data_IF_135837196765
#
_entry.id   IF_135837196765
#
_cell.length_a   1.000
_cell.length_b   1.000
_cell.length_c   1.000
_cell.angle_alpha   90.00
_cell.angle_beta   90.00
_cell.angle_gamma   90.00
#
_symmetry.space_group_name_H-M   'P 1'
#
loop_
_entity.id
_entity.type
_entity.pdbx_description
1 polymer ?
#
# COMPACT_ATOMS: atom_id res chain seq x y z
N UNK A 1 42.29 20.16 19.62
CA UNK A 1 41.59 19.48 18.62
C UNK A 1 42.23 19.06 17.28
N UNK A 2 42.70 17.99 16.90
CA UNK A 2 43.76 17.92 15.68
C UNK A 2 42.57 17.45 14.39
N UNK A 3 42.78 18.52 13.61
CA UNK A 3 41.87 18.34 12.56
C UNK A 3 42.53 17.02 11.78
N UNK A 4 42.32 15.56 11.67
CA UNK A 4 42.66 14.93 10.76
C UNK A 4 42.34 15.14 9.04
N UNK A 5 43.60 14.83 8.65
CA UNK A 5 43.91 15.40 7.09
C UNK A 5 43.03 14.33 6.41
N UNK A 6 41.63 15.06 5.86
CA UNK A 6 41.21 14.32 5.18
C UNK A 6 41.91 14.27 3.67
N UNK A 7 42.30 13.38 3.57
CA UNK A 7 43.29 12.80 1.76
C UNK A 7 41.82 12.91 0.94
N UNK A 8 41.97 14.13 -0.05
CA UNK A 8 40.80 14.21 -1.04
C UNK A 8 41.39 13.53 -2.32
N UNK A 9 40.91 12.61 -2.53
CA UNK A 9 41.42 11.80 -3.65
C UNK A 9 39.81 11.78 -5.15
N UNK A 10 40.31 12.80 -6.00
CA UNK A 10 39.69 13.76 -6.46
C UNK A 10 40.17 13.70 -8.08
N UNK A 11 40.86 12.45 -8.41
CA UNK A 11 40.91 11.81 -9.73
C UNK A 11 40.13 11.85 -10.96
N UNK A 12 39.03 10.98 -10.51
CA UNK A 12 38.02 10.85 -11.80
C UNK A 12 37.34 12.33 -12.07
N UNK A 13 37.08 12.72 -10.83
CA UNK A 13 36.06 14.10 -11.40
C UNK A 13 37.21 15.30 -11.83
N UNK A 14 38.18 14.97 -11.68
CA UNK A 14 39.43 16.00 -12.28
C UNK A 14 39.72 15.39 -13.60
N UNK A 15 39.53 14.44 -13.96
CA UNK A 15 39.73 13.47 -15.46
C UNK A 15 38.20 14.24 -16.28
N UNK A 16 36.70 13.77 -15.48
CA UNK A 16 35.77 14.12 -16.30
C UNK A 16 35.97 15.58 -16.43
N UNK A 17 36.28 16.50 -15.53
CA UNK A 17 36.28 18.16 -16.00
C UNK A 17 37.27 18.41 -17.17
N UNK A 18 38.46 18.02 -17.00
CA UNK A 18 39.51 17.64 -18.62
C UNK A 18 38.40 17.58 -19.60
N UNK A 19 38.17 16.39 -19.92
CA UNK A 19 37.40 15.57 -20.85
C UNK A 19 36.49 16.66 -21.41
N UNK A 20 35.39 17.21 -20.17
CA UNK A 20 34.30 18.27 -20.66
C UNK A 20 34.83 19.46 -21.33
N UNK A 21 35.87 19.98 -20.82
CA UNK A 21 36.68 21.55 -21.20
C UNK A 21 37.38 20.63 -22.57
N UNK A 22 37.66 19.31 -23.02
CA UNK A 22 37.74 19.15 -24.55
C UNK A 22 39.59 19.24 -24.44
N UNK A 23 40.33 19.43 -22.88
CA UNK A 23 41.69 19.46 -22.81
C UNK A 23 42.51 18.05 -22.49
N UNK A 24 43.76 18.48 -23.02
CA UNK A 24 44.79 17.23 -23.06
C UNK A 24 44.97 17.36 -21.74
N UNK A 25 45.64 16.46 -21.34
CA UNK A 25 46.50 16.51 -20.17
C UNK A 25 47.63 17.34 -19.82
N UNK A 26 48.46 17.85 -20.77
CA UNK A 26 49.40 18.25 -20.97
C UNK A 26 48.40 20.01 -21.17
N UNK A 27 47.82 20.59 -21.65
CA UNK A 27 46.99 21.36 -21.90
C UNK A 27 46.19 22.16 -20.16
N UNK A 28 45.58 21.11 -19.58
CA UNK A 28 45.26 20.84 -18.22
C UNK A 28 46.16 21.56 -17.10
N UNK A 29 47.10 20.62 -17.33
CA UNK A 29 48.12 20.97 -16.63
C UNK A 29 48.93 22.15 -16.13
N UNK A 30 49.19 22.73 -17.70
CA UNK A 30 49.71 23.92 -18.01
C UNK A 30 48.69 25.08 -17.09
N UNK A 31 47.24 24.65 -17.61
CA UNK A 31 46.02 26.16 -16.89
C UNK A 31 46.57 25.89 -15.36
N UNK A 32 46.70 24.57 -15.20
CA UNK A 32 46.24 24.58 -13.24
C UNK A 32 47.92 24.39 -12.81
N UNK A 33 48.89 25.30 -13.20
CA UNK A 33 50.58 25.41 -13.23
C UNK A 33 51.14 24.49 -12.46
N UNK A 34 51.10 23.57 -13.11
CA UNK A 34 51.85 21.63 -12.44
C UNK A 34 52.30 21.02 -13.44
N UNK A 35 52.76 20.05 -13.89
CA UNK A 35 53.44 19.23 -14.14
C UNK A 35 52.62 18.30 -14.76
N UNK A 36 52.45 17.84 -16.02
CA UNK A 36 51.63 16.71 -16.93
C UNK A 36 51.90 15.44 -15.80
N UNK A 37 52.88 14.73 -15.39
CA UNK A 37 53.15 13.91 -14.95
C UNK A 37 52.22 13.76 -13.31
N UNK A 38 52.19 15.17 -12.63
CA UNK A 38 51.63 15.02 -11.38
C UNK A 38 50.22 15.30 -11.59
N UNK A 39 49.65 15.82 -12.97
CA UNK A 39 48.21 15.59 -13.35
C UNK A 39 48.00 14.32 -13.34
N UNK A 40 48.46 13.33 -13.97
CA UNK A 40 48.23 12.15 -14.56
C UNK A 40 48.45 11.02 -13.23
N UNK A 41 49.03 11.64 -12.15
CA UNK A 41 49.28 10.66 -10.63
C UNK A 41 47.72 10.86 -9.93
N UNK A 42 47.08 12.37 -9.90
CA UNK A 42 46.14 13.02 -9.62
C UNK A 42 44.92 12.09 -10.16
N UNK A 43 44.87 12.12 -11.49
CA UNK A 43 43.75 11.20 -12.26
C UNK A 43 43.97 10.28 -12.10
N UNK A 44 44.54 9.82 -11.57
CA UNK A 44 45.20 8.02 -11.21
C UNK A 44 44.93 7.85 -10.07
N UNK A 45 44.28 8.54 -9.04
CA UNK A 45 43.93 8.66 -7.50
C UNK A 45 45.72 8.10 -6.99
N UNK A 46 46.81 8.20 -7.05
CA UNK A 46 47.72 7.57 -6.92
C UNK A 46 48.62 9.24 -5.99
N UNK A 47 47.66 10.20 -6.13
CA UNK A 47 48.12 11.68 -5.19
C UNK A 47 47.36 11.99 -5.20
N UNK A 48 47.13 12.29 -3.48
CA UNK A 48 46.11 13.67 -3.42
C UNK A 48 45.99 15.01 -4.47
N UNK A 49 44.95 15.40 -4.08
CA UNK A 49 44.70 16.62 -4.90
C UNK A 49 45.27 17.82 -3.75
N UNK A 50 46.39 18.61 -4.08
CA UNK A 50 46.46 19.54 -2.60
C UNK A 50 45.50 20.65 -3.08
N UNK A 51 45.49 21.30 -1.75
CA UNK A 51 44.66 22.53 -1.71
C UNK A 51 44.83 23.46 -2.43
N UNK A 52 46.09 23.67 -2.84
CA UNK A 52 46.80 24.78 -3.91
C UNK A 52 45.89 24.69 -4.97
N UNK A 53 45.98 23.50 -5.44
CA UNK A 53 45.21 22.68 -7.01
C UNK A 53 43.89 22.81 -6.88
N UNK A 54 43.30 22.50 -5.84
CA UNK A 54 42.20 22.48 -5.73
C UNK A 54 41.37 24.17 -5.88
N UNK A 55 41.46 25.17 -5.28
CA UNK A 55 41.64 26.32 -5.77
C UNK A 55 41.80 26.67 -6.85
N UNK A 56 42.64 26.20 -7.50
CA UNK A 56 43.28 26.69 -9.22
C UNK A 56 41.92 25.92 -10.09
N UNK A 57 41.79 24.84 -9.68
CA UNK A 57 40.71 24.40 -10.51
C UNK A 57 38.96 24.88 -10.03
N UNK A 58 38.89 25.17 -9.14
CA UNK A 58 37.75 25.62 -9.08
C UNK A 58 37.63 27.67 -9.87
N UNK A 59 38.85 28.21 -9.56
CA UNK A 59 38.72 29.71 -10.05
C UNK A 59 39.21 29.57 -11.32
N UNK A 60 39.67 28.80 -12.17
CA UNK A 60 39.79 28.25 -13.94
C UNK A 60 38.46 27.79 -14.51
N UNK A 61 38.07 26.30 -13.65
CA UNK A 61 37.02 25.82 -13.99
C UNK A 61 35.25 25.92 -13.61
N UNK A 62 35.28 27.02 -12.67
CA UNK A 62 33.91 26.86 -12.47
C UNK A 62 33.35 25.67 -11.31
N UNK A 63 34.21 24.87 -11.14
CA UNK A 63 34.26 23.65 -10.57
C UNK A 63 33.55 23.46 -9.09
N UNK A 64 32.46 22.83 -8.81
CA UNK A 64 31.68 22.49 -7.82
C UNK A 64 32.60 21.74 -6.77
N UNK A 65 33.03 21.98 -5.74
CA UNK A 65 33.72 20.91 -4.86
C UNK A 65 32.71 19.94 -4.13
N UNK A 66 31.57 20.35 -3.88
CA UNK A 66 30.61 19.55 -3.85
C UNK A 66 30.55 18.29 -4.82
N UNK A 67 30.67 18.76 -6.03
CA UNK A 67 30.67 17.22 -6.81
C UNK A 67 31.33 16.31 -6.68
N UNK A 68 32.47 16.52 -5.93
CA UNK A 68 33.25 15.54 -4.89
C UNK A 68 32.50 14.48 -4.21
N UNK A 69 31.89 14.96 -3.68
CA UNK A 69 30.76 14.15 -2.96
C UNK A 69 29.78 13.35 -3.46
N UNK A 70 29.62 13.38 -4.79
CA UNK A 70 29.02 12.39 -5.40
C UNK A 70 29.31 11.19 -5.28
N UNK A 71 29.93 10.50 -4.52
CA UNK A 71 30.12 9.30 -3.94
C UNK A 71 29.42 8.80 -2.60
N UNK A 72 28.84 9.73 -1.93
CA UNK A 72 28.12 10.11 -0.85
C UNK A 72 26.34 9.52 -1.39
N UNK A 73 26.07 9.82 -2.93
CA UNK A 73 24.76 9.42 -3.02
C UNK A 73 24.51 7.93 -3.28
N UNK A 74 25.74 7.24 -3.38
CA UNK A 74 25.53 5.28 -3.40
C UNK A 74 25.77 5.19 -2.18
N UNK A 75 26.06 5.84 -1.04
CA UNK A 75 26.38 5.38 0.10
C UNK A 75 28.06 4.99 0.15
N UNK A 76 29.05 5.65 -0.55
CA UNK A 76 30.16 5.06 -0.14
C UNK A 76 30.39 3.57 -0.46
N UNK A 77 31.95 3.62 -0.25
CA UNK A 77 32.25 2.08 -0.09
C UNK A 77 31.43 0.82 0.71
N UNK A 78 31.30 1.48 1.88
CA UNK A 78 30.05 0.65 2.12
C UNK A 78 28.73 0.28 1.63
N UNK A 79 28.17 0.97 1.23
CA UNK A 79 27.26 1.37 0.75
C UNK A 79 27.23 0.31 -0.15
N UNK A 80 28.11 0.56 -1.40
CA UNK A 80 28.23 -0.58 -2.87
C UNK A 80 28.94 -1.98 -2.11
N UNK A 81 29.66 -1.79 -0.77
CA UNK A 81 29.77 -3.29 -0.33
C UNK A 81 28.27 -4.21 0.00
N UNK A 82 27.65 -3.62 0.39
CA UNK A 82 26.33 -3.80 0.77
C UNK A 82 25.11 -4.66 0.22
N UNK A 83 25.57 -3.85 -1.15
CA UNK A 83 24.81 -4.35 -2.28
C UNK A 83 25.47 -5.59 -2.75
N UNK A 84 26.80 -5.65 -3.30
CA UNK A 84 27.17 -6.96 -3.23
C UNK A 84 27.24 -8.00 -2.49
N UNK A 85 27.46 -7.88 -1.14
CA UNK A 85 26.86 -8.88 -0.09
C UNK A 85 25.30 -9.87 -0.51
N UNK A 86 24.98 -9.23 -1.24
CA UNK A 86 23.60 -9.39 -1.40
C UNK A 86 23.25 -11.08 -1.91
N UNK A 87 22.17 -12.03 -1.32
CA UNK A 87 22.45 -13.30 -1.53
C UNK A 87 22.61 -13.60 -2.90
N UNK A 88 21.90 -12.92 -4.19
CA UNK A 88 22.19 -13.22 -5.60
C UNK A 88 23.34 -12.92 -5.78
N UNK A 89 24.39 -12.70 -5.45
CA UNK A 89 25.58 -12.54 -5.92
C UNK A 89 26.99 -13.36 -4.62
N UNK A 90 26.46 -14.43 -4.34
CA UNK A 90 26.76 -15.33 -2.94
C UNK A 90 27.36 -15.75 -3.67
N UNK A 91 27.34 -16.41 -5.12
CA UNK A 91 28.24 -17.61 -5.82
C UNK A 91 29.21 -16.60 -6.88
N UNK A 92 29.46 -15.35 -6.05
CA UNK A 92 30.44 -14.29 -7.38
C UNK A 92 32.02 -14.59 -6.50
N UNK A 93 31.85 -14.60 -4.74
CA UNK A 93 32.62 -14.40 -4.07
C UNK A 93 33.62 -12.87 -3.70
N UNK A 94 32.18 -11.93 -4.19
CA UNK A 94 33.32 -10.85 -4.49
C UNK A 94 33.87 -10.02 -2.85
N UNK A 95 35.15 -9.94 -2.76
CA UNK A 95 35.69 -9.66 -1.98
C UNK A 95 35.84 -7.95 -1.72
N UNK A 96 36.30 -7.30 -0.58
CA UNK A 96 36.29 -5.96 -0.48
C UNK A 96 37.43 -4.83 -1.05
N UNK A 97 38.40 -6.05 -1.94
CA UNK A 97 39.41 -5.40 -2.45
C UNK A 97 38.77 -5.25 -3.53
N UNK A 98 38.24 -5.86 -4.58
CA UNK A 98 37.67 -6.01 -5.79
C UNK A 98 36.43 -4.89 -5.73
N UNK A 99 35.71 -4.65 -4.26
CA UNK A 99 34.27 -3.31 -4.73
C UNK A 99 35.09 -2.27 -4.56
N UNK A 100 36.68 -2.23 -3.97
CA UNK A 100 37.41 -0.77 -4.31
C UNK A 100 38.14 -0.33 -5.00
N UNK A 101 38.38 -1.85 -5.97
CA UNK A 101 38.39 -1.26 -7.21
C UNK A 101 37.92 -1.26 -8.75
N UNK A 102 36.86 -1.52 -8.54
CA UNK A 102 35.70 -1.61 -9.20
C UNK A 102 35.28 0.15 -8.62
N UNK A 103 35.13 0.43 -7.62
CA UNK A 103 34.78 1.96 -7.10
C UNK A 103 35.79 2.92 -7.56
N UNK A 104 37.22 2.62 -7.52
CA UNK A 104 37.99 3.51 -8.15
C UNK A 104 37.97 3.28 -9.62
N UNK A 105 38.27 2.32 -10.55
CA UNK A 105 38.27 2.27 -11.82
C UNK A 105 36.98 2.51 -12.82
N UNK A 106 35.88 2.40 -12.16
CA UNK A 106 34.58 3.31 -12.83
C UNK A 106 33.52 3.76 -11.56
N UNK A 107 33.80 4.47 -11.37
CA UNK A 107 32.93 5.44 -10.43
C UNK A 107 30.87 5.50 -10.96
N UNK A 108 31.43 5.76 -12.49
CA UNK A 108 29.58 5.86 -12.95
C UNK A 108 29.22 4.58 -12.82
N UNK A 109 30.26 3.37 -13.57
CA UNK A 109 29.65 2.40 -13.76
C UNK A 109 29.48 1.57 -12.45
N UNK A 110 29.70 2.15 -11.09
CA UNK A 110 29.70 1.32 -9.67
C UNK A 110 28.39 2.54 -9.34
N UNK A 111 27.84 3.40 -9.72
CA UNK A 111 26.72 4.31 -9.44
C UNK A 111 25.47 3.81 -10.77
N UNK A 112 25.65 3.71 -11.81
CA UNK A 112 24.80 2.87 -12.40
C UNK A 112 24.42 1.59 -11.75
N UNK A 113 25.53 0.64 -11.17
CA UNK A 113 25.10 -0.33 -10.80
C UNK A 113 24.12 -0.09 -9.36
N UNK A 114 24.55 0.72 -8.65
CA UNK A 114 23.90 1.05 -7.77
C UNK A 114 22.63 1.73 -7.68
N UNK A 115 22.40 2.45 -8.71
CA UNK A 115 21.04 2.67 -9.38
C UNK A 115 19.86 1.80 -9.86
N UNK A 116 20.85 0.67 -10.42
CA UNK A 116 19.83 -0.33 -10.84
C UNK A 116 20.16 -1.54 -9.88
N UNK A 117 20.74 -1.62 -9.36
CA UNK A 117 20.27 -2.53 -8.07
C UNK A 117 19.56 -2.02 -7.23
N UNK A 118 19.16 -1.04 -6.88
CA UNK A 118 18.20 0.00 -6.16
C UNK A 118 16.89 -0.04 -6.63
N UNK A 119 16.87 -0.02 -8.11
CA UNK A 119 15.85 -0.38 -8.90
C UNK A 119 15.39 -1.83 -8.76
N UNK A 120 16.09 -2.31 -9.15
CA UNK A 120 16.02 -4.15 -9.57
C UNK A 120 16.14 -4.80 -7.43
N UNK A 121 16.99 -4.50 -7.06
CA UNK A 121 17.02 -4.96 -5.47
C UNK A 121 15.26 -5.06 -4.81
N UNK A 122 14.73 -3.99 -4.90
CA UNK A 122 12.96 -4.09 -4.33
C UNK A 122 12.37 -4.13 -6.62
N UNK A 123 11.24 -5.38 -6.90
CA UNK A 123 11.02 -5.20 -7.98
C UNK A 123 9.46 -4.40 -7.17
N UNK A 124 10.31 -3.62 -6.75
CA UNK A 124 9.36 -2.24 -6.89
C UNK A 124 10.22 -1.28 -7.57
N UNK A 125 9.66 -1.24 -8.30
CA UNK A 125 9.78 0.98 -9.30
C UNK A 125 10.62 1.67 -7.79
N UNK A 126 11.83 2.64 -8.00
CA UNK A 126 11.82 4.02 -7.38
C UNK A 126 10.64 4.64 -7.53
N UNK A 127 9.68 3.90 -6.82
CA UNK A 127 8.37 4.61 -6.65
C UNK A 127 8.72 5.98 -5.98
N UNK A 128 8.41 7.30 -7.00
CA UNK A 128 7.44 8.08 -6.48
C UNK A 128 6.14 7.32 -5.31
N UNK A 129 6.91 7.60 -3.99
CA UNK A 129 6.00 6.55 -3.63
C UNK A 129 4.39 6.53 -3.88
N UNK A 130 4.08 5.03 -4.69
CA UNK A 130 3.04 5.12 -5.20
C UNK A 130 1.82 5.47 -4.09
N UNK A 131 0.90 6.69 -4.34
CA UNK A 131 -0.04 7.02 -3.37
C UNK A 131 -1.09 6.61 -2.69
N UNK A 132 -1.47 5.54 -3.32
CA UNK A 132 -1.96 4.29 -2.77
C UNK A 132 -1.11 3.38 -1.73
N UNK A 133 0.02 3.26 -1.82
CA UNK A 133 0.80 2.91 -0.50
C UNK A 133 0.59 3.31 0.37
N UNK A 134 1.55 5.21 0.05
CA UNK A 134 1.45 6.06 1.50
C UNK A 134 0.26 5.94 2.19
N UNK A 135 -0.95 6.18 1.70
CA UNK A 135 -2.23 5.80 2.48
C UNK A 135 -2.97 4.36 2.88
N UNK A 136 -2.00 3.03 2.33
CA UNK A 136 -2.09 2.54 3.08
C UNK A 136 -1.36 2.54 4.69
N UNK A 137 -0.13 2.63 4.03
CA UNK A 137 0.63 3.12 5.84
C UNK A 137 0.30 4.01 6.66
N UNK A 138 -0.68 4.83 5.99
CA UNK A 138 -1.13 5.98 7.05
C UNK A 138 -2.47 5.28 7.60
N UNK A 139 -3.02 4.53 6.87
CA UNK A 139 -4.65 3.63 7.44
C UNK A 139 -4.16 3.05 8.88
N UNK A 140 -3.24 1.95 8.15
CA UNK A 140 -2.01 0.83 9.34
C UNK A 140 -2.24 1.70 10.36
N UNK A 141 -0.98 2.54 10.08
CA UNK A 141 -0.31 3.75 11.76
C UNK A 141 -1.94 3.65 12.59
N UNK A 142 -2.66 3.88 12.60
CA UNK A 142 -4.29 4.11 12.87
C UNK A 142 -5.13 3.18 13.11
N UNK A 143 -4.35 1.77 12.83
CA UNK A 143 -5.22 0.57 13.15
C UNK A 143 -6.50 0.85 11.80
N UNK A 144 -6.68 1.67 11.40
CA UNK A 144 -7.97 1.90 10.27
C UNK A 144 -9.17 2.10 11.61
N UNK A 145 -8.42 2.88 12.53
CA UNK A 145 -9.44 3.61 13.85
C UNK A 145 -9.43 4.96 13.91
N UNK A 146 -10.69 6.07 13.37
CA UNK A 146 -10.14 7.11 13.69
C UNK A 146 -11.07 7.71 14.92
N UNK A 147 -10.37 7.72 16.58
CA UNK A 147 -11.32 8.25 17.65
C UNK A 147 -12.68 9.17 17.06
N UNK A 148 -11.15 10.55 16.91
CA UNK A 148 -12.31 11.38 17.52
C UNK A 148 -13.37 11.67 16.12
N UNK A 149 -13.21 10.94 14.54
CA UNK A 149 -14.39 10.95 13.82
C UNK A 149 -15.62 9.98 14.14
N UNK A 150 -15.35 8.88 15.03
CA UNK A 150 -16.30 7.91 15.68
C UNK A 150 -16.99 8.77 16.53
N UNK A 151 -16.52 9.35 17.31
CA UNK A 151 -17.39 10.23 18.39
C UNK A 151 -17.51 11.28 18.24
N UNK A 152 -17.25 11.84 16.99
CA UNK A 152 -18.49 12.74 15.68
C UNK A 152 -19.48 12.35 15.49
N UNK A 153 -19.21 11.10 14.76
CA UNK A 153 -20.13 10.36 14.00
C UNK A 153 -21.53 9.75 14.53
N UNK A 154 -20.87 9.34 15.96
CA UNK A 154 -21.94 9.04 17.23
C UNK A 154 -22.82 10.24 17.70
N UNK A 155 -22.35 11.29 18.07
CA UNK A 155 -22.92 12.40 18.60
C UNK A 155 -24.17 12.56 17.38
N UNK A 156 -23.59 13.08 16.10
CA UNK A 156 -24.55 13.14 15.06
C UNK A 156 -25.95 11.75 15.03
N UNK A 157 -25.28 11.15 14.84
CA UNK A 157 -26.03 9.82 14.95
C UNK A 157 -27.27 9.97 15.66
N UNK A 158 -26.69 10.26 17.06
CA UNK A 158 -27.81 10.48 18.74
C UNK A 158 -28.14 11.82 18.14
N UNK A 159 -28.18 12.93 17.78
CA UNK A 159 -28.63 13.97 17.05
C UNK A 159 -29.60 13.76 16.39
N UNK A 160 -29.76 12.67 15.43
CA UNK A 160 -30.36 13.05 14.29
C UNK A 160 -31.93 11.80 14.50
N UNK A 161 -31.26 10.81 15.72
CA UNK A 161 -31.94 9.61 16.18
C UNK A 161 -32.18 8.83 15.09
N UNK A 162 -31.25 8.49 14.63
CA UNK A 162 -31.30 7.55 13.49
C UNK A 162 -31.17 6.43 13.67
N UNK A 163 -32.15 5.81 15.53
CA UNK A 163 -31.83 4.49 15.98
C UNK A 163 -33.63 4.29 16.02
N UNK A 164 -34.53 5.74 15.61
CA UNK A 164 -35.83 5.46 15.90
C UNK A 164 -36.84 5.84 14.28
N UNK A 165 -36.26 6.27 13.20
CA UNK A 165 -36.74 6.04 11.80
C UNK A 165 -35.82 5.80 10.79
N UNK A 166 -36.51 6.04 9.22
CA UNK A 166 -35.85 5.71 8.25
C UNK A 166 -34.77 6.69 8.06
N UNK A 167 -33.52 6.18 8.15
CA UNK A 167 -32.01 6.63 8.55
C UNK A 167 -31.84 7.52 6.88
N UNK A 168 -32.72 7.56 5.42
CA UNK A 168 -32.38 7.67 4.78
C UNK A 168 -33.10 9.45 4.90
N UNK A 169 -34.47 9.55 5.29
CA UNK A 169 -35.62 10.13 5.47
C UNK A 169 -34.83 11.15 6.65
N UNK A 170 -34.03 10.76 7.49
CA UNK A 170 -33.41 12.13 8.86
C UNK A 170 -32.05 12.54 7.95
N UNK A 171 -31.39 11.92 7.61
CA UNK A 171 -29.92 12.63 6.57
C UNK A 171 -30.15 13.28 5.61
N UNK A 172 -31.63 12.64 4.65
CA UNK A 172 -32.28 13.91 3.73
C UNK A 172 -32.55 15.39 4.32
N UNK A 173 -33.38 14.86 5.38
CA UNK A 173 -33.90 16.07 6.09
C UNK A 173 -32.62 16.60 6.26
N UNK A 174 -31.49 16.45 6.92
CA UNK A 174 -30.50 16.81 7.76
C UNK A 174 -29.76 17.73 6.49
N UNK A 175 -29.53 16.98 5.42
CA UNK A 175 -29.40 18.13 4.13
C UNK A 175 -29.97 19.23 3.90
N UNK A 176 -31.02 18.96 4.11
CA UNK A 176 -32.18 19.98 3.26
C UNK A 176 -32.26 20.91 4.27
N UNK A 177 -32.30 21.18 5.31
CA UNK A 177 -32.54 22.41 6.65
C UNK A 177 -31.41 22.59 6.60
N UNK A 178 -30.11 22.29 6.83
CA UNK A 178 -28.93 22.57 7.47
C UNK A 178 -28.26 23.41 5.99
N UNK A 179 -28.08 22.35 5.43
CA UNK A 179 -26.78 22.70 4.22
C UNK A 179 -27.72 23.28 2.74
N UNK A 180 -29.21 22.73 2.95
CA UNK A 180 -30.20 23.84 1.75
C UNK A 180 -29.77 22.66 0.19
N UNK A 181 -29.77 21.70 0.57
CA UNK A 181 -29.20 20.30 -0.35
C UNK A 181 -30.43 19.80 -0.46
N UNK A 182 -31.16 19.36 -1.86
CA UNK A 182 -32.14 18.34 -1.77
C UNK A 182 -31.82 17.17 -2.78
N UNK A 183 -31.72 15.98 -1.90
CA UNK A 183 -31.64 14.72 -2.25
C UNK A 183 -32.35 14.54 -3.90
N UNK A 184 -31.88 13.97 -4.57
CA UNK A 184 -32.83 13.31 -5.79
C UNK A 184 -32.35 11.97 -6.67
N UNK A 185 -33.42 11.15 -6.99
CA UNK A 185 -33.03 10.33 -7.73
C UNK A 185 -32.91 10.59 -8.75
N UNK A 186 -32.43 10.45 -9.99
CA UNK A 186 -32.61 10.51 -11.39
C UNK A 186 -32.27 9.17 -12.35
N UNK A 187 -33.15 8.96 -13.81
CA UNK A 187 -32.55 7.50 -14.30
C UNK A 187 -31.62 7.83 -14.64
N UNK A 188 -31.23 6.88 -15.08
CA UNK A 188 -29.35 6.32 -15.55
C UNK A 188 -29.32 7.03 -16.99
N UNK A 189 -30.29 7.27 -17.57
CA UNK A 189 -30.08 7.63 -18.72
C UNK A 189 -29.53 9.17 -19.00
N UNK A 190 -29.93 10.20 -17.49
CA UNK A 190 -29.70 11.33 -17.21
C UNK A 190 -28.30 11.73 -16.19
N UNK A 191 -27.74 10.44 -15.90
CA UNK A 191 -26.28 10.49 -14.91
C UNK A 191 -25.62 9.16 -15.72
N UNK A 192 -25.37 9.53 -17.15
CA UNK A 192 -24.56 8.38 -17.88
C UNK A 192 -23.03 8.47 -17.41
N UNK A 193 -22.59 6.89 -16.88
CA UNK A 193 -21.50 6.66 -16.13
C UNK A 193 -21.10 7.01 -14.90
N UNK A 194 -22.26 7.82 -14.10
CA UNK A 194 -21.95 8.38 -13.10
C UNK A 194 -22.90 7.43 -11.76
N UNK A 195 -22.29 7.70 -10.53
CA UNK A 195 -23.73 6.48 -9.77
C UNK A 195 -24.13 8.04 -8.71
N UNK A 196 -23.21 8.98 -8.59
CA UNK A 196 -23.91 10.37 -7.64
C UNK A 196 -22.90 11.51 -8.14
N UNK A 197 -23.81 12.47 -7.92
CA UNK A 197 -23.10 14.02 -8.41
C UNK A 197 -23.27 15.11 -7.38
N UNK A 198 -23.10 15.85 -7.23
CA UNK A 198 -23.20 17.00 -6.18
C UNK A 198 -23.60 18.57 -7.14
N UNK A 199 -24.71 18.37 -7.97
CA UNK A 199 -25.11 19.96 -8.28
C UNK A 199 -24.92 20.96 -7.27
N UNK A 200 -23.98 22.17 -7.29
CA UNK A 200 -24.33 22.93 -6.35
C UNK A 200 -25.12 24.30 -6.84
N UNK A 201 -25.18 24.32 -8.20
CA UNK A 201 -26.25 25.23 -8.98
C UNK A 201 -27.42 25.22 -8.34
N UNK A 202 -27.80 23.44 -9.06
CA UNK A 202 -29.20 23.15 -8.42
C UNK A 202 -29.55 22.76 -7.24
N UNK A 203 -28.44 22.96 -6.26
CA UNK A 203 -28.68 22.68 -4.75
C UNK A 203 -29.13 21.11 -4.47
N UNK A 204 -28.43 20.05 -5.28
CA UNK A 204 -28.81 19.00 -5.05
C UNK A 204 -27.70 17.86 -5.21
N UNK A 205 -28.04 16.57 -4.30
CA UNK A 205 -27.70 15.72 -4.54
C UNK A 205 -27.96 14.43 -5.18
N UNK A 206 -27.45 14.77 -6.28
CA UNK A 206 -27.89 13.32 -7.22
C UNK A 206 -27.63 12.21 -7.27
N UNK A 207 -28.57 11.14 -7.40
CA UNK A 207 -27.99 9.55 -7.13
C UNK A 207 -29.00 8.91 -8.33
N UNK A 208 -28.13 7.95 -8.83
CA UNK A 208 -28.66 7.71 -10.24
C UNK A 208 -29.59 6.21 -9.70
N UNK A 209 -30.91 5.97 -9.92
CA UNK A 209 -31.84 4.80 -9.83
C UNK A 209 -31.29 3.92 -10.13
N UNK A 210 -30.15 3.04 -10.68
CA UNK A 210 -29.67 2.00 -10.21
C UNK A 210 -28.69 1.71 -8.72
N UNK A 211 -28.40 2.42 -8.52
CA UNK A 211 -28.24 2.23 -6.87
C UNK A 211 -29.00 2.07 -6.03
N UNK A 212 -28.65 0.38 -5.71
CA UNK A 212 -28.87 -0.25 -3.88
C UNK A 212 -29.47 0.32 -3.34
N UNK A 213 -30.59 0.48 -2.13
CA UNK A 213 -30.88 1.09 -1.41
C UNK A 213 -29.67 1.47 -0.31
N UNK A 214 -28.95 0.33 0.21
CA UNK A 214 -27.81 0.50 1.09
C UNK A 214 -26.74 1.70 0.55
N UNK A 215 -26.52 1.39 -1.02
CA UNK A 215 -25.33 2.56 -1.61
C UNK A 215 -26.07 3.97 -1.55
N UNK A 216 -27.22 3.94 -1.57
CA UNK A 216 -28.13 5.85 -1.57
C UNK A 216 -27.53 5.90 -0.55
N UNK A 217 -27.95 5.00 0.74
CA UNK A 217 -27.64 5.94 1.97
C UNK A 217 -26.31 5.98 2.16
N UNK A 218 -25.49 5.66 2.13
CA UNK A 218 -24.13 5.56 2.13
C UNK A 218 -23.66 6.91 1.54
N UNK A 219 -24.14 7.47 0.55
CA UNK A 219 -23.85 8.24 -0.50
C UNK A 219 -24.54 9.79 0.11
N UNK A 220 -25.37 9.33 0.49
CA UNK A 220 -26.47 10.39 1.68
C UNK A 220 -25.51 10.75 2.54
N UNK A 221 -24.89 9.68 3.70
CA UNK A 221 -24.28 9.88 4.64
C UNK A 221 -22.74 10.51 4.89
N UNK A 222 -22.42 10.56 3.53
CA UNK A 222 -21.09 10.79 2.96
C UNK A 222 -20.40 12.05 2.79
N UNK A 223 -22.37 12.80 2.16
CA UNK A 223 -21.98 14.00 2.03
C UNK A 223 -22.59 14.55 3.21
N UNK A 224 -23.23 14.30 3.84
CA UNK A 224 -23.54 15.10 5.24
C UNK A 224 -22.32 14.66 6.01
N UNK A 225 -21.56 13.80 6.20
CA UNK A 225 -20.21 13.75 6.80
C UNK A 225 -19.06 14.45 6.22
N UNK A 226 -19.09 14.65 4.88
CA UNK A 226 -18.26 15.48 4.16
C UNK A 226 -18.67 17.42 4.71
N UNK A 227 -19.51 17.64 4.60
CA UNK A 227 -20.00 18.77 5.03
C UNK A 227 -19.68 19.39 6.29
N UNK A 228 -20.48 18.39 7.29
CA UNK A 228 -20.45 18.90 9.05
C UNK A 228 -18.82 18.35 9.65
N UNK A 229 -18.15 17.70 8.97
CA UNK A 229 -17.02 17.15 9.85
C UNK A 229 -15.81 17.60 8.91
N UNK A 230 -15.78 18.42 7.68
CA UNK A 230 -14.72 19.12 6.67
C UNK A 230 -13.75 19.37 7.82
N UNK A 231 -13.64 20.36 9.10
CA UNK A 231 -12.40 20.90 9.42
C UNK A 231 -11.33 19.48 10.28
N UNK A 232 -12.60 18.51 10.71
CA UNK A 232 -11.70 17.43 11.10
C UNK A 232 -11.13 16.56 10.20
N UNK A 233 -11.70 16.34 8.83
CA UNK A 233 -10.86 15.23 8.03
C UNK A 233 -9.87 16.00 7.86
N UNK A 234 -9.88 17.09 7.19
CA UNK A 234 -8.98 18.05 6.57
C UNK A 234 -7.55 18.10 8.06
N UNK A 235 -8.12 17.96 9.32
CA UNK A 235 -6.97 18.36 10.29
C UNK A 235 -6.05 16.87 9.88
N UNK A 236 -7.20 15.83 9.83
CA UNK A 236 -6.59 14.41 9.98
C UNK A 236 -5.93 14.14 8.64
N UNK A 237 -6.21 14.56 7.62
CA UNK A 237 -5.45 14.40 6.56
C UNK A 237 -4.16 15.43 6.30
N UNK A 238 -3.91 16.32 6.84
CA UNK A 238 -2.72 17.03 7.40
C UNK A 238 -1.85 16.61 8.40
N UNK A 239 -2.48 16.05 9.29
CA UNK A 239 -1.73 15.40 10.39
C UNK A 239 -0.83 13.98 9.67
N UNK A 240 -1.62 13.80 8.69
CA UNK A 240 -0.67 12.62 7.65
C UNK A 240 0.33 12.36 7.20
N UNK A 241 0.64 13.74 6.96
CA UNK A 241 2.43 14.47 6.33
C UNK A 241 2.36 13.54 4.99
N UNK A 242 1.52 13.36 3.85
CA UNK A 242 1.75 13.02 2.81
C UNK A 242 1.87 13.75 2.53
N UNK A 243 3.02 13.50 1.16
CA UNK A 243 3.65 14.32 0.30
C UNK A 243 3.30 15.12 -1.00
N UNK A 244 2.68 13.58 -1.55
CA UNK A 244 1.57 13.82 -2.91
C UNK A 244 -0.05 14.16 -2.83
N UNK A 245 -0.02 15.45 -3.72
CA UNK A 245 -1.33 15.37 -3.86
C UNK A 245 -2.57 14.57 -3.68
N UNK A 246 -2.43 13.65 -4.50
CA UNK A 246 -3.48 12.27 -4.80
C UNK A 246 -3.40 11.38 -4.14
N UNK A 247 -2.44 11.39 -3.09
CA UNK A 247 -2.53 10.88 -1.51
C UNK A 247 -2.73 11.19 -0.81
N UNK A 248 -2.97 12.54 -0.72
CA UNK A 248 -3.79 13.41 -0.10
C UNK A 248 -5.34 12.68 0.17
N UNK A 249 -5.62 13.46 -1.25
CA UNK A 249 -7.07 13.40 -1.67
C UNK A 249 -7.73 11.87 -1.79
N UNK A 250 -6.68 10.56 -1.72
CA UNK A 250 -6.88 9.49 -1.72
C UNK A 250 -7.35 9.45 -0.20
N UNK A 251 -6.44 9.55 0.60
CA UNK A 251 -6.96 9.48 2.50
C UNK A 251 -8.22 10.34 2.48
N UNK A 252 -8.38 11.92 1.97
CA UNK A 252 -9.71 12.43 2.31
C UNK A 252 -10.47 11.36 1.91
N UNK A 253 -10.43 10.79 0.62
CA UNK A 253 -11.79 10.00 0.19
C UNK A 253 -12.16 8.82 1.13
N UNK A 254 -11.25 7.96 2.15
CA UNK A 254 -10.66 6.94 2.80
C UNK A 254 -11.63 7.61 3.86
N UNK A 255 -11.28 9.13 4.66
CA UNK A 255 -11.88 9.34 6.01
C UNK A 255 -13.00 9.51 5.84
N UNK A 256 -13.00 10.46 4.34
CA UNK A 256 -15.02 10.58 4.19
C UNK A 256 -15.78 9.39 4.39
N UNK A 257 -15.67 8.19 3.33
CA UNK A 257 -16.19 7.10 3.38
C UNK A 257 -16.38 6.46 4.74
N UNK A 258 -15.09 6.23 5.57
CA UNK A 258 -15.04 6.01 7.00
C UNK A 258 -16.37 6.33 7.80
N UNK A 259 -16.60 7.59 7.70
CA UNK A 259 -17.51 8.77 8.69
C UNK A 259 -18.57 8.12 7.58
N UNK A 260 -19.22 8.05 6.48
CA UNK A 260 -20.19 7.34 6.55
C UNK A 260 -20.86 6.26 6.64
N UNK A 261 -19.79 5.08 6.98
CA UNK A 261 -19.80 4.03 7.53
C UNK A 261 -20.07 4.12 8.76
N UNK A 262 -19.50 4.84 9.62
CA UNK A 262 -19.37 5.77 11.39
C UNK A 262 -20.71 6.10 11.67
N UNK A 263 -21.58 6.91 10.82
CA UNK A 263 -22.95 7.32 10.67
C UNK A 263 -23.87 6.38 10.90
N UNK A 264 -24.04 5.54 9.56
CA UNK A 264 -24.86 4.18 9.56
C UNK A 264 -24.22 3.04 10.70
N UNK A 265 -23.35 3.28 10.91
CA UNK A 265 -22.63 1.83 11.99
C UNK A 265 -22.35 2.77 13.17
N UNK A 266 -22.85 3.40 13.72
CA UNK A 266 -22.22 4.21 15.10
C UNK A 266 -21.51 3.37 15.88
N UNK A 267 -20.46 3.64 16.89
CA UNK A 267 -19.59 2.26 16.98
C UNK A 267 -20.09 1.47 18.64
N UNK A 268 -20.28 2.57 19.54
CA UNK A 268 -21.10 1.52 20.42
C UNK A 268 -22.19 0.62 20.11
N UNK A 269 -23.11 1.46 19.51
CA UNK A 269 -24.45 0.50 19.46
C UNK A 269 -24.29 -1.07 18.04
N UNK A 270 -23.32 -0.88 17.13
CA UNK A 270 -22.61 -1.48 15.97
C UNK A 270 -21.81 -2.41 16.95
N UNK A 271 -21.17 -2.54 17.62
CA UNK A 271 -20.47 -3.31 18.66
C UNK A 271 -21.26 -4.12 19.43
N UNK A 272 -22.30 -3.98 20.31
CA UNK A 272 -23.23 -4.20 20.87
C UNK A 272 -24.21 -5.27 19.98
N UNK A 273 -24.31 -4.84 19.20
CA UNK A 273 -24.91 -6.13 17.86
C UNK A 273 -24.29 -6.70 17.28
N UNK A 274 -22.92 -6.84 16.82
CA UNK A 274 -21.91 -7.41 16.68
C UNK A 274 -21.63 -8.71 17.69
N UNK A 275 -21.72 -8.43 19.02
CA UNK A 275 -21.28 -9.33 20.55
C UNK A 275 -23.04 -10.27 20.54
N UNK A 276 -24.04 -9.47 20.50
CA UNK A 276 -24.84 -10.34 20.81
C UNK A 276 -25.27 -11.26 20.05
N UNK A 277 -24.66 -11.01 18.81
CA UNK A 277 -25.33 -11.91 17.37
C UNK A 277 -23.93 -13.22 16.84
N UNK A 278 -23.25 -12.92 17.48
CA UNK A 278 -22.04 -13.54 17.37
C UNK A 278 -21.28 -13.42 16.02
N UNK A 279 -21.63 -11.74 15.34
CA UNK A 279 -20.87 -11.74 14.15
C UNK A 279 -21.48 -11.93 13.20
N UNK A 280 -23.00 -12.27 13.22
CA UNK A 280 -23.77 -12.36 12.03
C UNK A 280 -23.72 -11.86 11.41
N UNK A 281 -23.05 -11.78 10.09
CA UNK A 281 -23.36 -10.62 8.71
C UNK A 281 -23.97 -10.84 8.62
N UNK A 282 -24.77 -11.56 7.69
CA UNK A 282 -26.50 -11.17 7.69
C UNK A 282 -27.55 -11.11 8.78
N UNK A 283 -27.63 -10.96 10.10
CA UNK A 283 -28.44 -10.17 10.73
C UNK A 283 -27.71 -8.88 11.18
N UNK A 284 -26.49 -8.15 10.66
CA UNK A 284 -25.96 -7.11 11.12
C UNK A 284 -26.63 -6.24 9.97
N UNK A 285 -26.28 -6.59 8.51
CA UNK A 285 -26.50 -6.45 7.42
C UNK A 285 -28.25 -5.66 7.03
N UNK A 286 -29.18 -6.68 8.00
CA UNK A 286 -30.48 -6.32 7.94
C UNK A 286 -30.73 -5.42 9.08
N UNK A 287 -30.50 -5.63 10.13
CA UNK A 287 -30.54 -4.42 11.40
C UNK A 287 -30.07 -3.23 11.23
N UNK A 288 -28.86 -2.62 10.30
CA UNK A 288 -28.76 -1.49 10.20
C UNK A 288 -28.64 -1.01 8.95
N UNK A 289 -29.60 -2.09 7.36
CA UNK A 289 -29.71 -1.47 6.75
C UNK A 289 -29.08 -1.01 5.66
N UNK A 290 -27.43 -2.59 5.70
CA UNK A 290 -26.37 -1.88 4.61
C UNK A 290 -25.72 -2.80 4.05
N UNK A 291 -24.92 -2.58 3.20
CA UNK A 291 -24.70 -3.69 2.49
C UNK A 291 -23.01 -4.62 3.09
N UNK A 292 -23.37 -6.00 2.28
CA UNK A 292 -22.01 -6.61 3.24
C UNK A 292 -20.76 -6.07 3.18
N UNK A 293 -19.89 -5.72 2.14
CA UNK A 293 -18.63 -4.65 2.15
C UNK A 293 -19.01 -3.57 3.42
N UNK A 294 -20.06 -3.05 3.27
CA UNK A 294 -19.96 -1.75 4.77
C UNK A 294 -20.10 -2.90 5.62
N UNK A 295 -20.49 -3.61 6.36
CA UNK A 295 -20.12 -4.24 6.99
C UNK A 295 -19.06 -4.69 7.61
N UNK A 296 -18.51 -5.42 6.39
CA UNK A 296 -17.04 -5.95 6.37
C UNK A 296 -15.65 -4.92 6.61
N UNK A 297 -16.00 -3.44 6.11
CA UNK A 297 -14.91 -2.36 6.57
C UNK A 297 -15.32 -1.85 7.85
N UNK A 298 -16.51 -1.71 8.24
CA UNK A 298 -16.94 -1.48 9.57
C UNK A 298 -16.26 -1.92 10.55
N UNK A 299 -16.49 -3.45 10.30
CA UNK A 299 -15.82 -4.68 11.54
C UNK A 299 -14.22 -4.43 11.49
N UNK A 300 -13.59 -3.80 10.47
CA UNK A 300 -11.77 -3.58 10.46
C UNK A 300 -11.51 -1.83 11.29
N UNK A 301 -12.88 -1.01 11.74
CA UNK A 301 -12.57 0.28 12.61
C UNK A 301 -12.70 -0.31 13.75
N UNK A 302 -13.16 -1.11 14.06
CA UNK A 302 -13.36 -1.15 15.97
C UNK A 302 -12.21 -1.74 17.24
N UNK A 303 -11.17 -0.23 17.27
CA UNK A 303 -10.18 -0.46 17.11
C UNK A 303 -9.84 0.50 18.82
N UNK A 304 -11.49 1.33 19.16
CA UNK A 304 -11.58 1.95 20.43
C UNK A 304 -11.02 0.68 21.52
N UNK A 305 -10.04 2.24 22.54
CA UNK A 305 -9.49 1.93 23.64
C UNK A 305 -10.32 1.80 24.46
N UNK A 306 -10.69 0.61 25.23
CA UNK A 306 -11.65 -0.23 26.24
C UNK A 306 -12.80 -0.58 25.54
N UNK A 307 -13.07 -0.80 24.43
CA UNK A 307 -14.58 -1.27 23.99
C UNK A 307 -14.03 -1.55 22.12
N UNK A 308 -12.79 -2.36 22.17
CA UNK A 308 -12.73 -2.94 21.24
C UNK A 308 -13.46 -4.61 20.53
N UNK A 309 -13.72 -4.09 19.40
CA UNK A 309 -14.20 -5.10 18.82
C UNK A 309 -13.18 -6.64 18.05
N UNK A 310 -13.68 -7.12 17.69
CA UNK A 310 -12.51 -8.30 17.08
C UNK A 310 -11.55 -8.26 16.44
N UNK A 311 -10.36 -8.11 15.96
CA UNK A 311 -9.63 -7.77 15.37
C UNK A 311 -10.00 -8.18 13.68
N UNK A 312 -10.81 -7.87 12.93
CA UNK A 312 -10.56 -8.08 11.50
C UNK A 312 -9.63 -7.59 10.59
N UNK A 313 -9.33 -8.27 9.59
CA UNK A 313 -9.11 -7.07 8.15
C UNK A 313 -10.32 -7.50 6.85
N UNK A 314 -10.19 -6.68 5.96
CA UNK A 314 -11.01 -6.67 4.92
C UNK A 314 -10.21 -6.99 3.45
N UNK A 315 -10.68 -7.48 2.68
CA UNK A 315 -9.79 -7.60 0.92
C UNK A 315 -10.83 -7.18 -0.03
N UNK A 316 -10.54 -6.93 -1.04
CA UNK A 316 -11.48 -6.86 -2.06
C UNK A 316 -10.74 -7.34 -3.94
N UNK A 317 -11.44 -8.43 -3.95
CA UNK A 317 -10.59 -9.48 -5.15
C UNK A 317 -11.66 -8.88 -6.33
N UNK A 318 -10.90 -8.80 -7.65
CA UNK A 318 -11.72 -8.88 -8.48
C UNK A 318 -12.01 -9.89 -9.02
N UNK A 319 -12.61 -9.83 -10.43
CA UNK A 319 -12.89 -11.73 -11.48
C UNK A 319 -11.36 -11.56 -12.15
N UNK A 320 -10.27 -11.08 -12.38
CA UNK A 320 -9.10 -11.26 -12.76
C UNK A 320 -8.19 -11.53 -11.60
N UNK A 321 -8.88 -11.82 -10.41
CA UNK A 321 -7.67 -12.17 -9.40
C UNK A 321 -6.96 -11.28 -8.80
N UNK A 322 -7.66 -9.72 -9.09
CA UNK A 322 -6.26 -8.95 -8.51
C UNK A 322 -6.93 -8.46 -7.00
N UNK A 323 -6.01 -8.07 -5.94
CA UNK A 323 -6.54 -7.73 -4.63
C UNK A 323 -6.21 -5.91 -5.15
N UNK A 324 -7.86 -5.34 -5.04
CA UNK A 324 -8.21 -4.21 -5.30
C UNK A 324 -7.93 -3.44 -4.08
N UNK A 325 -8.49 -3.68 -3.28
CA UNK A 325 -8.81 -3.39 -1.49
C UNK A 325 -8.44 -4.06 -0.63
N UNK A 326 -7.75 -3.09 0.79
CA UNK A 326 -6.79 -4.14 1.59
C UNK A 326 -7.17 -3.34 2.54
N UNK A 327 -7.69 -3.55 4.06
CA UNK A 327 -7.40 -2.73 5.32
C UNK A 327 -7.11 -4.00 6.24
N UNK A 328 -6.17 -4.13 6.86
CA UNK A 328 -5.64 -4.93 7.92
C UNK A 328 -6.42 -4.59 9.19
N UNK A 329 -6.52 -3.08 9.60
CA UNK A 329 -7.49 -3.03 11.16
C UNK A 329 -6.41 -3.01 11.72
N UNK A 330 -7.03 -3.70 12.85
CA UNK A 330 -6.17 -3.77 14.27
C UNK A 330 -5.33 -5.71 13.94
N UNK A 331 -5.89 -6.13 13.20
CA UNK A 331 -5.51 -7.89 12.61
C UNK A 331 -4.16 -8.07 12.65
N UNK A 332 -3.53 -7.01 12.44
CA UNK A 332 -1.97 -7.46 11.72
C UNK A 332 -1.60 -7.78 11.00
N UNK A 333 -2.81 -8.51 10.22
CA UNK A 333 -2.53 -9.06 8.99
C UNK A 333 -1.74 -8.10 7.92
N UNK A 334 -0.98 -8.97 6.79
CA UNK A 334 -0.10 -8.06 6.22
C UNK A 334 -0.43 -8.02 4.64
N UNK A 335 -0.52 -6.87 4.17
CA UNK A 335 -0.76 -6.98 2.98
C UNK A 335 0.02 -8.26 1.94
N UNK A 336 -0.64 -8.70 0.82
CA UNK A 336 0.42 -9.77 0.11
C UNK A 336 0.73 -8.53 -1.02
N UNK A 337 2.20 -9.15 -1.43
CA UNK A 337 2.92 -8.44 -2.29
C UNK A 337 2.09 -8.94 -4.03
N UNK A 338 2.40 -7.98 -4.27
CA UNK A 338 1.91 -7.97 -5.58
C UNK A 338 2.06 -9.12 -6.61
N UNK A 339 1.26 -9.30 -6.97
CA UNK A 339 1.20 -10.91 -8.00
C UNK A 339 0.30 -12.05 -6.88
N UNK A 340 0.24 -11.74 -5.81
CA UNK A 340 0.11 -12.97 -4.69
C UNK A 340 -1.79 -13.64 -5.24
N UNK A 341 -1.32 -14.68 -6.02
CA UNK A 341 -2.51 -15.18 -6.11
C UNK A 341 -3.03 -16.76 -5.81
N UNK A 342 -3.93 -17.23 -4.69
CA UNK A 342 -4.04 -18.67 -4.93
C UNK A 342 -5.04 -18.87 -4.97
N UNK A 343 -5.11 -20.04 -5.79
CA UNK A 343 -6.02 -20.48 -6.42
C UNK A 343 -7.13 -21.48 -5.22
N UNK A 344 -6.35 -21.85 -4.75
CA UNK A 344 -7.13 -22.68 -3.56
C UNK A 344 -7.86 -21.95 -2.62
N UNK A 345 -7.73 -20.50 -2.40
CA UNK A 345 -8.03 -19.58 -1.61
C UNK A 345 -9.99 -19.33 -2.24
N UNK A 346 -10.57 -19.76 -1.18
CA UNK A 346 -12.19 -19.58 -1.70
C UNK A 346 -12.42 -18.28 -1.72
N UNK A 347 -11.98 -17.27 -2.21
CA UNK A 347 -12.87 -15.86 -2.88
C UNK A 347 -12.80 -16.05 -4.71
N UNK A 348 -11.73 -16.73 -5.13
CA UNK A 348 -11.89 -17.19 -6.46
C UNK A 348 -13.03 -17.97 -6.41
N UNK A 349 -13.79 -19.11 -5.77
CA UNK A 349 -14.72 -19.72 -5.71
C UNK A 349 -15.96 -19.16 -5.42
N UNK A 350 -16.12 -17.89 -5.22
CA UNK A 350 -16.89 -17.18 -4.67
C UNK A 350 -17.65 -16.62 -5.72
N UNK A 351 -17.12 -16.28 -6.97
CA UNK A 351 -17.49 -16.01 -8.54
C UNK A 351 -18.55 -17.26 -9.33
N UNK A 352 -18.42 -18.35 -8.67
CA UNK A 352 -19.34 -19.47 -9.11
C UNK A 352 -20.17 -19.56 -8.55
N UNK A 353 -21.01 -19.23 -7.21
CA UNK A 353 -22.32 -18.96 -6.49
C UNK A 353 -22.14 -17.63 -5.96
N UNK A 354 -22.30 -16.58 -6.60
CA UNK A 354 -22.66 -15.36 -5.93
C UNK A 354 -24.06 -14.85 -5.19
N UNK A 355 -23.53 -14.37 -4.44
CA UNK A 355 -24.48 -13.76 -3.39
C UNK A 355 -24.38 -15.22 -2.13
N UNK A 356 -23.71 -16.59 -1.90
CA UNK A 356 -23.54 -17.07 -1.12
C UNK A 356 -22.31 -16.63 -0.46
N UNK A 357 -22.07 -16.76 1.17
CA UNK A 357 -21.25 -16.83 2.18
C UNK A 357 -20.73 -18.11 1.88
N UNK A 358 -19.20 -17.88 1.97
CA UNK A 358 -18.18 -19.49 2.04
C UNK A 358 -17.17 -18.88 3.28
N UNK A 359 -16.85 -19.75 3.83
CA UNK A 359 -15.97 -19.67 4.61
C UNK A 359 -14.81 -20.68 4.55
N UNK A 360 -13.68 -20.51 4.79
CA UNK A 360 -12.25 -21.27 5.02
C UNK A 360 -11.55 -20.68 5.93
N UNK A 361 -10.35 -21.78 6.62
CA UNK A 361 -9.84 -21.74 7.43
C UNK A 361 -8.30 -21.72 6.58
N UNK A 362 -7.46 -21.01 6.62
CA UNK A 362 -5.75 -20.39 5.91
C UNK A 362 -4.88 -20.39 6.82
N UNK A 363 -3.58 -20.92 6.15
CA UNK A 363 -2.34 -20.65 6.97
C UNK A 363 -1.91 -19.53 5.88
N UNK A 364 -1.55 -18.66 6.37
CA UNK A 364 -0.67 -17.53 5.09
C UNK A 364 0.43 -17.19 5.78
N UNK A 365 1.90 -17.64 5.09
CA UNK A 365 3.26 -17.45 5.73
C UNK A 365 4.13 -17.70 4.18
N UNK A 366 5.05 -17.77 4.58
CA UNK A 366 6.22 -18.49 3.56
C UNK A 366 6.62 -19.63 4.02
N UNK A 367 6.72 -20.31 5.09
CA UNK A 367 7.16 -21.84 5.52
C UNK A 367 6.10 -22.04 6.91
N UNK A 368 6.04 -23.24 6.53
CA UNK A 368 4.58 -23.66 7.79
C UNK A 368 4.98 -23.17 9.05
N UNK A 369 6.28 -23.08 9.94
CA UNK A 369 5.85 -22.48 11.05
C UNK A 369 6.08 -21.09 11.16
N UNK A 370 6.51 -20.05 9.86
CA UNK A 370 6.36 -18.89 9.94
C UNK A 370 4.79 -18.27 9.49
N UNK A 371 3.76 -19.35 9.40
CA UNK A 371 2.55 -19.34 8.69
C UNK A 371 1.15 -18.58 9.74
N UNK A 372 0.45 -17.42 9.71
CA UNK A 372 -0.48 -17.36 10.51
C UNK A 372 -1.52 -18.23 10.25
N UNK A 373 -2.35 -18.49 11.31
CA UNK A 373 -3.47 -19.32 11.12
C UNK A 373 -4.68 -18.09 11.29
N UNK A 374 -5.71 -18.18 9.87
CA UNK A 374 -6.60 -17.18 9.78
C UNK A 374 -8.06 -17.98 9.55
N UNK A 375 -9.12 -17.16 9.95
CA UNK A 375 -10.42 -17.94 9.52
C UNK A 375 -10.98 -16.69 8.71
N UNK A 376 -11.54 -17.01 7.76
CA UNK A 376 -11.80 -16.33 6.47
C UNK A 376 -13.13 -15.96 5.75
N UNK A 377 -14.00 -14.99 5.92
CA UNK A 377 -15.22 -15.11 5.35
C UNK A 377 -15.49 -14.33 3.90
N UNK A 378 -16.28 -15.29 2.92
CA UNK A 378 -16.16 -14.61 1.68
C UNK A 378 -17.80 -14.63 1.30
N UNK A 379 -18.00 -13.29 0.63
CA UNK A 379 -18.99 -12.96 -0.21
C UNK A 379 -18.95 -11.84 -1.66
N UNK A 380 -19.27 -12.77 -2.74
CA UNK A 380 -19.43 -11.68 -3.91
C UNK A 380 -20.46 -10.67 -3.52
N UNK A 381 -20.01 -9.63 -3.88
CA UNK A 381 -20.94 -8.21 -3.75
C UNK A 381 -21.02 -7.49 -5.08
N UNK A 382 -21.98 -7.32 -6.18
CA UNK A 382 -22.09 -6.53 -7.37
C UNK A 382 -21.45 -4.75 -7.03
N UNK A 383 -21.10 -4.49 -8.53
CA UNK A 383 -20.38 -3.09 -8.05
C UNK A 383 -21.78 -2.01 -8.00
N UNK A 384 -21.81 -1.22 -7.60
CA UNK A 384 -22.39 0.18 -7.76
C UNK A 384 -22.51 1.09 -8.89
N UNK A 385 -21.74 0.87 -9.89
CA UNK A 385 -21.97 1.42 -11.21
C UNK A 385 -21.72 0.73 -12.45
N UNK A 386 -22.76 1.72 -13.31
CA UNK A 386 -22.87 1.58 -14.65
C UNK A 386 -21.93 0.78 -15.65
N UNK A 387 -20.70 1.42 -15.20
CA UNK A 387 -19.69 1.48 -15.91
C UNK A 387 -18.25 0.03 -15.52
N UNK A 388 -18.81 0.43 -14.34
CA UNK A 388 -17.71 -0.50 -13.03
C UNK A 388 -18.68 -2.01 -12.59
N UNK A 389 -19.69 -2.52 -13.40
CA UNK A 389 -20.42 -3.53 -13.19
C UNK A 389 -19.56 -4.81 -12.80
N UNK A 390 -18.45 -4.82 -12.64
CA UNK A 390 -17.67 -6.04 -11.90
C UNK A 390 -18.02 -6.55 -10.88
N UNK A 391 -18.81 -7.44 -10.70
CA UNK A 391 -18.89 -8.59 -9.37
C UNK A 391 -17.41 -8.45 -8.80
N UNK A 392 -17.35 -8.24 -7.74
CA UNK A 392 -15.98 -8.06 -6.62
C UNK A 392 -16.56 -9.45 -5.25
N UNK A 393 -15.13 -10.00 -5.11
CA UNK A 393 -15.43 -10.85 -3.58
C UNK A 393 -14.54 -10.00 -2.79
N UNK A 394 -15.56 -10.14 -2.02
CA UNK A 394 -15.23 -9.38 -0.54
C UNK A 394 -14.99 -10.19 0.64
N UNK A 395 -13.56 -10.28 0.90
CA UNK A 395 -12.91 -11.14 2.27
C UNK A 395 -12.86 -10.02 3.42
N UNK A 396 -13.75 -11.57 4.54
CA UNK A 396 -13.67 -10.30 5.77
C UNK A 396 -12.32 -11.96 6.60
N UNK A 397 -11.55 -11.20 7.01
CA UNK A 397 -10.52 -12.20 8.12
C UNK A 397 -10.42 -12.01 9.10
N UNK A 398 -10.03 -13.25 10.07
CA UNK A 398 -9.51 -12.90 11.77
C UNK A 398 -8.51 -13.91 11.90
N UNK A 399 -7.91 -13.70 12.40
CA UNK A 399 -6.98 -14.85 13.47
C UNK A 399 -7.49 -15.78 13.73
N UNK A 400 -7.74 -17.27 13.37
CA UNK A 400 -8.38 -18.75 13.89
C UNK A 400 -8.77 -18.54 15.50
N UNK A 401 -7.81 -18.27 16.36
CA UNK A 401 -7.96 -18.06 17.46
C UNK A 401 -9.03 -17.50 17.87
N UNK A 402 -9.29 -16.54 17.35
CA UNK A 402 -10.69 -15.66 17.69
C UNK A 402 -11.93 -15.82 17.11
N UNK A 403 -12.01 -16.51 16.28
CA UNK A 403 -12.97 -16.80 15.12
C UNK A 403 -14.21 -17.77 16.22
N UNK A 404 -13.89 -18.78 17.08
CA UNK A 404 -14.27 -19.96 17.52
C UNK A 404 -16.08 -19.37 17.98
N UNK A 405 -16.15 -18.33 18.65
CA UNK A 405 -17.24 -17.19 18.78
C UNK A 405 -18.49 -17.01 17.44
N UNK A 406 -17.82 -17.00 16.51
CA UNK A 406 -18.28 -16.33 15.48
C UNK A 406 -19.40 -17.21 14.72
N UNK A 407 -20.81 -16.76 14.50
CA UNK A 407 -21.58 -17.51 13.53
C UNK A 407 -21.58 -18.34 12.79
N UNK A 408 -20.30 -17.79 11.97
CA UNK A 408 -20.01 -18.48 10.41
C UNK A 408 -18.85 -18.91 10.65
N UNK A 409 -18.48 -19.73 11.84
CA UNK A 409 -17.59 -20.57 12.03
C UNK A 409 -18.09 -21.61 12.61
N UNK A 410 -19.41 -21.89 12.70
CA UNK A 410 -20.01 -22.79 13.25
C UNK A 410 -19.81 -23.86 12.39
N UNK A 411 -19.79 -25.57 12.51
CA UNK A 411 -19.60 -26.51 11.77
C UNK A 411 -18.28 -26.38 10.63
N UNK A 412 -17.45 -25.38 10.58
CA UNK A 412 -15.91 -25.45 10.93
C UNK A 412 -14.75 -25.77 10.84
N UNK A 413 -13.99 -26.41 10.69
CA UNK A 413 -12.89 -26.84 11.59
C UNK A 413 -11.95 -25.83 11.26
N UNK A 414 -11.60 -25.29 12.67
CA UNK A 414 -10.79 -24.27 13.02
C UNK A 414 -9.02 -24.62 13.41
N UNK A 415 -9.26 -26.06 13.16
CA UNK A 415 -7.45 -26.70 13.73
C UNK A 415 -6.75 -26.55 12.35
N UNK A 416 -5.87 -26.54 12.60
CA UNK A 416 -4.35 -25.88 11.70
C UNK A 416 -3.91 -26.71 11.22
N UNK A 417 -4.51 -28.08 11.49
CA UNK A 417 -3.71 -29.02 10.35
C UNK A 417 -5.16 -29.16 9.01
N UNK A 418 -6.16 -28.67 9.32
CA UNK A 418 -7.26 -28.52 8.12
C UNK A 418 -7.12 -27.46 7.59
N UNK A 419 -6.15 -26.63 8.09
CA UNK A 419 -6.42 -25.19 7.43
C UNK A 419 -5.70 -25.52 5.72
N UNK A 420 -6.43 -24.61 4.97
CA UNK A 420 -5.45 -24.28 3.48
C UNK A 420 -4.36 -23.41 3.58
N UNK A 421 -3.40 -24.02 2.93
CA UNK A 421 -1.88 -23.69 3.14
C UNK A 421 -1.97 -22.40 1.93
N UNK A 422 -1.78 -21.52 2.28
CA UNK A 422 -1.54 -20.26 1.40
C UNK A 422 0.06 -20.12 1.49
N UNK A 423 0.81 -19.99 0.58
CA UNK A 423 2.19 -19.41 0.61
C UNK A 423 2.95 -17.59 0.35
N UNK A 424 3.57 -17.78 0.16
CA UNK A 424 4.18 -16.35 -0.87
C UNK A 424 3.44 -16.16 -2.18
N UNK A 425 3.89 -15.57 -3.05
CA UNK A 425 2.80 -15.27 -4.54
C UNK A 425 3.43 -16.65 -5.30
N UNK A 426 2.66 -17.66 -5.67
CA UNK A 426 2.75 -18.82 -6.09
C UNK A 426 4.05 -19.49 -6.87
N UNK A 427 5.10 -18.23 -7.75
CA UNK A 427 5.98 -18.16 -8.09
C UNK A 427 7.52 -18.47 -7.64
N UNK A 428 7.14 -17.77 -5.73
CA UNK A 428 8.44 -17.77 -4.95
C UNK A 428 7.88 -18.82 -3.61
N UNK A 429 7.10 -19.24 -4.09
CA UNK A 429 6.21 -20.59 -2.59
C UNK A 429 7.20 -21.42 -2.92
N UNK A 430 7.36 -21.94 -1.66
CA UNK A 430 8.31 -22.53 -1.55
C UNK A 430 7.88 -24.16 -0.75
N UNK A 431 6.38 -24.21 -0.75
CA UNK A 431 5.63 -25.21 -0.73
C UNK A 431 5.88 -26.79 -1.50
N UNK A 432 6.09 -27.94 -0.91
CA UNK A 432 6.31 -29.08 -1.51
C UNK A 432 4.85 -29.74 -2.49
N UNK A 433 4.07 -29.78 -1.02
CA UNK A 433 2.72 -29.93 -0.73
C UNK A 433 1.71 -28.95 -1.33
N UNK A 434 1.22 -28.49 -2.44
CA UNK A 434 0.11 -27.70 -3.24
C UNK A 434 -0.69 -28.43 -4.21
N UNK A 435 -1.94 -28.50 -4.05
CA UNK A 435 -2.96 -28.69 -4.57
C UNK A 435 -2.98 -28.31 -6.37
N UNK A 436 -2.73 -26.62 -6.12
CA UNK A 436 -2.54 -26.21 -7.04
C UNK A 436 -1.05 -25.59 -7.71
N UNK A 437 -0.17 -26.10 -7.71
CA UNK A 437 1.53 -25.52 -8.04
C UNK A 437 1.40 -25.01 -9.36
N UNK A 438 2.28 -23.71 -9.02
CA UNK A 438 2.95 -23.08 -10.14
C UNK A 438 3.27 -23.64 -11.43
N UNK A 439 3.08 -22.88 -12.88
CA UNK A 439 3.88 -23.42 -14.03
C UNK A 439 5.09 -23.78 -14.08
N UNK A 440 5.85 -23.54 -13.57
CA UNK A 440 7.14 -22.83 -13.49
C UNK A 440 7.68 -24.80 -12.13
N UNK A 441 6.90 -24.39 -11.62
CA UNK A 441 7.30 -25.73 -10.32
C UNK A 441 6.94 -27.28 -11.34
N UNK A 442 5.37 -27.05 -12.30
CA UNK A 442 5.30 -28.26 -13.15
C UNK A 442 5.94 -28.77 -13.70
N UNK A 443 6.82 -27.99 -14.71
CA UNK A 443 8.15 -27.67 -15.31
C UNK A 443 9.43 -28.24 -15.00
N UNK A 444 9.97 -28.29 -13.48
CA UNK A 444 10.46 -29.10 -13.03
C UNK A 444 10.09 -30.54 -12.58
N UNK A 445 8.91 -30.80 -12.25
CA UNK A 445 8.76 -31.92 -11.98
C UNK A 445 7.96 -32.64 -12.83
N UNK A 446 7.80 -32.72 -14.48
CA UNK A 446 7.86 -33.45 -14.85
C UNK A 446 9.14 -34.40 -15.01
N UNK A 447 9.39 -35.73 -15.68
CA UNK A 447 10.58 -36.61 -15.78
C UNK A 447 10.89 -35.54 -17.22
N UNK A 448 11.90 -35.25 -17.55
CA UNK A 448 12.84 -34.52 -18.97
C UNK A 448 12.76 -36.64 -19.71
N UNK A 449 11.89 -36.11 -20.40
CA UNK A 449 11.63 -37.24 -21.17
C UNK A 449 13.27 -37.30 -22.12
N UNK A 450 13.94 -38.76 -21.84
CA UNK A 450 15.46 -39.10 -22.37
C UNK A 450 14.90 -38.84 -23.98
N UNK A 451 15.26 -38.26 -24.59
CA UNK A 451 14.96 -38.35 -26.41
C UNK A 451 16.08 -39.78 -26.53
N UNK A 452 15.45 -40.55 -26.69
CA UNK A 452 16.06 -41.69 -27.26
C UNK A 452 16.79 -41.84 -28.43
N UNK A 453 18.04 -41.66 -28.68
CA UNK A 453 18.69 -42.09 -29.76
C UNK A 453 18.07 -43.26 -30.85
#
# INVERSE_FOLDING_TARGET
MSMADTTLLAGPALRRLRKREGLTQAAMASVLDISPSYLNLIERNQRPLSAKVLVRVIERFDFDPRSLREDDAIGGMDGLIRRMADKRFADLGIDREEVQEFLSAAPQVAAAFARLYDQGGSGERAVTENAAAAVRRAIERWQNHFADLDHAAEGLADELRLSRGEISAALSERLREKHQLSVRILPAEVMPGQVHRLDLHARQLQLSEMLPGAARRFQIARQVGALEMRDAIEALVAGANLSSPDARDALQEHVTDYLAGALLLPYRRFLRACESTGYDLAVLQRRFAVSFDQVAERLTTLGRVGERGLPFFTATIDRAGRMTHFIAGGSGAIYPLDGARWPAWVPYAAFERPGTVLTQAVTFGESEAAARHWFTITRTVDGDGVMCSGRRAVVLGIEARFAGDLAHARGVSLDRADAVPLGTPCLRCGRAECLTPAPARLASALPRMRNGS
#
